data_IF_170656604666
#
_entry.id   IF_170656604666
#
_cell.length_a   1.000
_cell.length_b   1.000
_cell.length_c   1.000
_cell.angle_alpha   90.00
_cell.angle_beta   90.00
_cell.angle_gamma   90.00
#
_symmetry.space_group_name_H-M   'P 1'
#
loop_
_entity.id
_entity.type
_entity.pdbx_description
1 polymer ?
#
# COMPACT_ATOMS: atom_id res chain seq x y z
N UNK A 1 23.97 11.48 -16.29
CA UNK A 1 22.66 12.30 -17.15
C UNK A 1 21.53 12.08 -15.94
N UNK A 2 20.81 13.15 -15.53
CA UNK A 2 19.99 12.86 -14.60
C UNK A 2 18.24 12.72 -15.49
N UNK A 3 17.86 11.31 -14.97
CA UNK A 3 16.08 11.58 -15.97
C UNK A 3 15.10 12.23 -15.37
N UNK A 4 14.57 13.90 -16.14
CA UNK A 4 14.13 13.93 -15.98
C UNK A 4 12.68 13.40 -15.97
N UNK A 5 11.97 13.06 -14.75
CA UNK A 5 10.85 12.42 -15.00
C UNK A 5 9.56 13.07 -14.40
N UNK A 6 8.98 14.00 -15.58
CA UNK A 6 8.02 14.31 -14.90
C UNK A 6 6.82 13.45 -15.05
N UNK A 7 5.69 13.60 -13.85
CA UNK A 7 4.80 13.20 -13.41
C UNK A 7 3.69 14.14 -13.52
N UNK A 8 2.68 13.97 -14.45
CA UNK A 8 1.21 14.37 -14.53
C UNK A 8 0.50 13.35 -14.09
N UNK A 9 -0.38 13.98 -12.58
CA UNK A 9 -1.81 13.15 -12.54
C UNK A 9 -3.09 13.76 -12.88
N UNK A 10 -3.73 13.20 -13.65
CA UNK A 10 -4.63 13.53 -14.00
C UNK A 10 -6.01 13.11 -13.70
N UNK A 11 -7.29 13.44 -12.80
CA UNK A 11 -8.11 12.96 -12.18
C UNK A 11 -8.92 13.58 -13.58
N UNK A 12 -10.02 12.83 -13.83
CA UNK A 12 -11.33 12.44 -15.53
C UNK A 12 -11.99 11.55 -14.61
N UNK A 13 -13.52 12.72 -14.42
CA UNK A 13 -14.75 11.93 -14.25
C UNK A 13 -15.57 11.74 -15.58
N UNK A 14 -16.00 11.60 -15.59
CA UNK A 14 -16.93 11.33 -17.18
C UNK A 14 -18.27 11.68 -16.50
N UNK A 15 -19.85 12.69 -16.85
CA UNK A 15 -20.54 13.14 -16.37
C UNK A 15 -21.73 12.41 -17.30
N UNK A 16 -22.11 11.20 -16.79
CA UNK A 16 -23.48 10.53 -17.81
C UNK A 16 -24.69 10.84 -16.72
N UNK A 17 -25.54 11.13 -17.51
CA UNK A 17 -26.64 12.46 -16.68
C UNK A 17 -27.46 11.01 -16.25
N UNK A 18 -27.47 9.67 -16.34
CA UNK A 18 -28.39 9.36 -14.84
C UNK A 18 -27.27 8.11 -14.02
N UNK A 19 -26.06 7.93 -14.09
CA UNK A 19 -24.94 7.28 -12.93
C UNK A 19 -23.80 8.06 -12.87
N UNK A 20 -23.53 8.49 -11.51
CA UNK A 20 -22.00 8.96 -11.71
C UNK A 20 -21.13 8.04 -11.41
N UNK A 21 -20.58 7.07 -12.80
CA UNK A 21 -19.19 6.38 -12.65
C UNK A 21 -18.07 7.06 -12.50
N UNK A 22 -17.81 7.03 -10.88
CA UNK A 22 -17.11 7.45 -10.97
C UNK A 22 -15.38 6.69 -10.70
N UNK A 23 -14.92 6.83 -12.20
CA UNK A 23 -13.43 5.99 -12.58
C UNK A 23 -12.95 6.57 -12.01
N UNK A 24 -11.76 6.08 -10.64
CA UNK A 24 -10.64 6.52 -10.48
C UNK A 24 -9.58 5.92 -11.03
N UNK A 25 -9.47 6.78 -12.29
CA UNK A 25 -8.31 6.11 -13.20
C UNK A 25 -7.27 7.60 -12.60
N UNK A 26 -6.04 6.85 -11.95
CA UNK A 26 -4.92 7.55 -12.28
C UNK A 26 -4.07 7.52 -13.28
N UNK A 27 -3.80 8.09 -14.16
CA UNK A 27 -3.20 7.77 -15.51
C UNK A 27 -1.45 8.43 -14.69
N UNK A 28 -0.67 7.83 -14.36
CA UNK A 28 0.64 8.18 -14.40
C UNK A 28 1.70 8.10 -15.63
N UNK A 29 1.68 9.47 -15.82
CA UNK A 29 2.50 9.58 -17.35
C UNK A 29 3.58 9.77 -17.13
N UNK A 30 4.76 8.93 -17.07
CA UNK A 30 6.56 8.71 -17.98
C UNK A 30 6.84 9.55 -18.97
N UNK A 31 6.93 10.87 -18.78
CA UNK A 31 7.15 11.37 -20.02
C UNK A 31 8.89 11.00 -20.47
N UNK A 32 8.75 10.28 -21.61
CA UNK A 32 10.16 10.22 -22.16
C UNK A 32 10.81 11.80 -22.52
N UNK A 33 12.10 11.82 -22.05
CA UNK A 33 12.83 12.68 -22.84
C UNK A 33 12.09 13.29 -24.28
N UNK A 34 11.94 14.08 -24.85
CA UNK A 34 11.53 14.26 -26.26
C UNK A 34 11.72 13.65 -27.54
N UNK A 35 10.97 13.15 -27.96
CA UNK A 35 10.79 12.13 -29.05
C UNK A 35 10.11 11.19 -29.33
N UNK A 36 9.73 10.49 -28.76
CA UNK A 36 8.52 9.13 -28.60
C UNK A 36 7.02 9.35 -28.09
N UNK A 37 6.60 9.35 -28.82
CA UNK A 37 4.71 9.21 -28.61
C UNK A 37 4.03 7.88 -28.72
N UNK A 38 4.07 7.53 -27.78
CA UNK A 38 3.43 6.21 -27.34
C UNK A 38 2.29 6.56 -26.39
N UNK A 39 1.05 6.82 -27.36
CA UNK A 39 0.05 6.95 -26.26
C UNK A 39 -0.60 5.33 -25.89
N UNK A 40 -0.97 5.35 -24.60
CA UNK A 40 -1.16 3.81 -23.72
C UNK A 40 -2.43 4.26 -23.44
N UNK A 41 -3.50 3.87 -23.86
CA UNK A 41 -4.63 4.26 -23.83
C UNK A 41 -4.98 2.55 -22.83
N UNK A 42 -5.76 2.71 -22.15
CA UNK A 42 -6.29 1.41 -21.41
C UNK A 42 -5.18 0.76 -20.36
N UNK A 43 -5.23 0.88 -19.15
CA UNK A 43 -4.67 0.90 -18.42
C UNK A 43 -5.42 -1.11 -18.10
N UNK A 44 -5.70 -1.78 -18.87
CA UNK A 44 -6.67 -2.70 -18.48
C UNK A 44 -5.59 -3.90 -17.38
N UNK A 45 -6.24 -4.32 -16.51
CA UNK A 45 -6.06 -5.42 -15.35
C UNK A 45 -4.84 -5.93 -16.03
N UNK A 46 -3.63 -5.67 -15.17
CA UNK A 46 -1.51 -5.97 -16.00
C UNK A 46 -1.77 -7.70 -16.28
N UNK A 47 -1.67 -7.36 -17.53
CA UNK A 47 -1.45 -8.88 -17.96
C UNK A 47 -0.56 -9.51 -17.24
N UNK A 48 -0.65 -10.65 -17.00
CA UNK A 48 0.56 -11.33 -16.52
C UNK A 48 1.64 -11.58 -17.81
N UNK A 49 2.08 -10.75 -17.97
CA UNK A 49 3.08 -10.39 -19.51
C UNK A 49 3.83 -9.10 -18.83
N UNK A 50 5.82 -9.94 -19.00
CA UNK A 50 6.86 -8.98 -19.64
C UNK A 50 7.10 -7.60 -19.40
N UNK A 51 6.14 -6.63 -19.80
CA UNK A 51 6.75 -5.29 -20.61
C UNK A 51 6.74 -4.22 -19.48
N UNK A 52 6.74 -4.17 -18.45
CA UNK A 52 7.22 -2.93 -17.24
C UNK A 52 8.73 -3.48 -17.73
N UNK A 53 9.82 -2.33 -17.95
CA UNK A 53 11.19 -2.61 -17.85
C UNK A 53 11.32 -2.93 -16.26
N UNK A 54 12.05 -4.45 -16.23
CA UNK A 54 12.20 -4.95 -15.00
C UNK A 54 12.71 -4.48 -13.73
N UNK A 55 12.08 -3.93 -12.74
CA UNK A 55 11.93 -3.68 -11.67
C UNK A 55 13.12 -4.94 -10.98
N UNK A 56 13.82 -5.01 -11.59
CA UNK A 56 14.62 -6.78 -11.36
C UNK A 56 15.48 -5.97 -9.65
N UNK A 57 15.39 -7.01 -8.95
CA UNK A 57 15.42 -6.40 -7.51
C UNK A 57 17.01 -6.07 -7.06
N UNK A 58 16.81 -5.01 -7.07
CA UNK A 58 18.25 -3.93 -5.62
C UNK A 58 17.95 -4.72 -4.42
N UNK A 59 17.42 -6.06 -4.54
CA UNK A 59 17.50 -6.96 -3.03
C UNK A 59 17.50 -7.98 -3.53
N UNK A 60 18.46 -9.15 -2.86
CA UNK A 60 18.49 -10.32 -2.52
C UNK A 60 17.95 -11.70 -3.47
N UNK A 61 17.92 -11.15 -4.92
CA UNK A 61 17.58 -11.60 -6.35
C UNK A 61 16.08 -12.93 -5.66
N UNK A 62 15.92 -12.62 -4.11
CA UNK A 62 14.48 -13.57 -3.99
C UNK A 62 13.07 -13.24 -4.66
N UNK A 63 12.84 -14.04 -5.54
CA UNK A 63 11.30 -13.91 -6.09
C UNK A 63 10.63 -13.44 -5.16
N UNK A 64 9.30 -12.83 -5.32
CA UNK A 64 7.94 -12.15 -4.81
C UNK A 64 7.71 -11.30 -3.63
N UNK A 65 8.87 -10.30 -3.58
CA UNK A 65 8.89 -9.12 -2.59
C UNK A 65 7.52 -8.02 -3.09
N UNK A 66 6.97 -8.25 -1.51
CA UNK A 66 5.01 -7.53 -1.58
C UNK A 66 5.73 -6.03 -0.70
N UNK A 67 6.55 -5.96 -0.39
CA UNK A 67 6.58 -4.72 0.31
C UNK A 67 7.37 -3.73 -1.01
N UNK A 68 6.62 -3.15 -1.13
CA UNK A 68 7.44 -1.48 -1.93
C UNK A 68 7.94 -0.21 -1.00
N UNK A 69 8.55 0.15 -1.35
CA UNK A 69 9.03 1.28 -0.92
C UNK A 69 8.77 2.52 -1.72
N UNK A 70 7.50 3.39 -1.87
CA UNK A 70 7.04 4.29 -2.45
C UNK A 70 8.17 5.49 -2.65
N UNK A 71 8.68 5.65 -1.71
CA UNK A 71 9.82 6.75 -1.35
C UNK A 71 11.07 6.69 -2.47
N UNK A 72 11.61 5.38 -1.99
CA UNK A 72 12.89 4.61 -2.21
C UNK A 72 12.22 4.15 -3.78
N UNK A 73 11.28 3.85 -4.13
CA UNK A 73 11.07 3.22 -5.64
C UNK A 73 11.53 1.79 -5.64
N UNK A 74 11.87 1.30 -4.75
CA UNK A 74 12.11 -0.38 -4.27
C UNK A 74 11.24 -1.49 -3.74
N UNK A 75 11.77 -2.39 -4.05
CA UNK A 75 11.25 -3.77 -3.24
C UNK A 75 12.31 -3.97 -2.35
N UNK A 76 12.50 -4.38 -1.36
CA UNK A 76 13.24 -4.95 -0.25
C UNK A 76 12.41 -6.49 -0.12
N UNK A 77 12.80 -7.40 0.55
CA UNK A 77 12.68 -8.33 1.04
C UNK A 77 12.95 -8.24 3.00
N UNK A 78 11.90 -8.82 3.38
CA UNK A 78 11.84 -8.66 5.04
C UNK A 78 13.09 -9.02 5.73
N UNK A 79 13.88 -9.86 5.09
CA UNK A 79 15.92 -9.81 5.16
C UNK A 79 16.12 -8.72 4.63
N UNK A 80 16.18 -8.08 3.67
CA UNK A 80 17.04 -7.56 2.67
C UNK A 80 16.98 -5.97 3.84
N UNK A 81 15.79 -5.45 4.32
CA UNK A 81 14.97 -4.27 4.95
C UNK A 81 15.75 -4.05 5.91
N UNK A 82 16.22 -4.41 6.83
CA UNK A 82 17.33 -3.97 7.81
C UNK A 82 18.66 -3.93 7.67
N UNK A 83 18.96 -4.63 6.52
CA UNK A 83 20.49 -4.42 6.15
C UNK A 83 20.56 -3.16 5.00
N UNK A 84 19.43 -2.54 4.25
CA UNK A 84 19.98 -1.40 3.91
C UNK A 84 18.84 0.00 4.28
N UNK A 85 17.93 -0.39 5.14
CA UNK A 85 17.73 0.23 5.91
C UNK A 85 17.79 0.88 6.98
N UNK A 86 18.59 1.62 7.39
CA UNK A 86 19.43 1.79 8.79
C UNK A 86 18.52 3.12 9.46
N UNK A 87 18.57 3.30 10.87
CA UNK A 87 17.41 4.19 11.71
C UNK A 87 18.96 5.31 12.19
N UNK A 88 18.25 6.59 12.08
CA UNK A 88 19.54 7.72 12.21
C UNK A 88 20.04 7.35 13.17
N UNK A 89 19.71 6.99 14.33
CA UNK A 89 20.48 6.20 15.69
C UNK A 89 21.23 5.85 15.32
N UNK A 90 21.76 5.08 14.14
CA UNK A 90 22.69 4.28 13.61
C UNK A 90 23.69 5.29 12.88
N UNK A 91 23.39 6.13 12.23
CA UNK A 91 24.38 7.26 11.54
C UNK A 91 24.58 8.22 12.73
N UNK A 92 23.93 8.40 13.71
CA UNK A 92 24.23 9.59 15.12
C UNK A 92 25.16 8.98 15.98
N UNK A 93 25.59 7.55 16.14
CA UNK A 93 26.22 6.85 16.96
C UNK A 93 27.64 6.62 16.05
N UNK A 94 27.31 6.25 15.04
CA UNK A 94 28.39 5.32 13.89
C UNK A 94 29.18 5.99 13.26
N UNK A 95 28.61 6.91 12.48
CA UNK A 95 29.10 7.66 11.27
C UNK A 95 28.93 9.76 11.74
N UNK A 96 29.79 9.87 12.92
CA UNK A 96 29.92 10.92 13.35
C UNK A 96 30.14 12.25 12.58
N UNK A 97 30.74 11.79 11.37
CA UNK A 97 31.16 12.74 10.31
C UNK A 97 29.71 13.01 9.10
N UNK A 98 29.14 12.78 9.09
CA UNK A 98 27.73 12.66 8.44
C UNK A 98 27.39 14.31 8.39
N UNK A 99 27.86 15.26 7.42
CA UNK A 99 26.80 16.64 7.88
C UNK A 99 25.59 16.55 7.66
N UNK A 100 25.23 16.92 9.19
CA UNK A 100 23.26 17.35 9.56
C UNK A 100 22.49 17.20 8.25
N UNK A 101 23.17 18.22 7.27
CA UNK A 101 22.00 18.79 6.49
C UNK A 101 22.18 17.36 5.13
N UNK A 102 22.87 16.54 5.44
CA UNK A 102 22.73 15.48 4.11
C UNK A 102 21.26 14.98 4.58
N UNK A 103 21.45 14.67 5.92
CA UNK A 103 19.48 13.78 6.07
C UNK A 103 18.52 14.63 5.44
N UNK A 104 18.42 15.87 5.17
CA UNK A 104 17.47 16.92 4.30
C UNK A 104 17.82 16.71 2.77
N UNK A 105 18.51 15.89 2.87
CA UNK A 105 18.86 16.03 0.94
C UNK A 105 18.71 14.69 -0.20
N UNK A 106 17.76 13.58 1.76
CA UNK A 106 17.80 12.11 1.59
C UNK A 106 16.27 11.98 1.70
N UNK A 107 15.44 11.31 1.06
CA UNK A 107 13.94 11.27 1.39
C UNK A 107 14.26 9.80 2.42
N UNK A 108 13.44 10.13 3.83
CA UNK A 108 13.24 8.80 4.46
C UNK A 108 11.77 7.63 4.67
N UNK A 109 12.49 6.85 4.72
CA UNK A 109 11.79 5.39 4.74
C UNK A 109 10.34 5.62 5.74
N UNK A 110 10.52 6.26 6.55
CA UNK A 110 9.44 6.37 7.81
C UNK A 110 8.23 7.58 7.44
N UNK A 111 8.27 8.10 6.14
CA UNK A 111 6.99 8.76 5.52
C UNK A 111 5.45 8.05 5.38
N UNK A 112 5.31 6.56 5.71
CA UNK A 112 4.42 5.98 6.11
C UNK A 112 3.62 6.30 7.29
N UNK A 113 4.72 7.44 8.62
CA UNK A 113 4.05 8.04 9.63
C UNK A 113 3.67 9.41 9.37
N UNK A 114 4.76 10.12 8.59
CA UNK A 114 4.69 11.48 8.61
C UNK A 114 3.74 11.56 7.16
N UNK A 115 3.75 11.51 6.15
CA UNK A 115 2.36 11.90 5.34
C UNK A 115 1.32 12.02 5.71
N UNK A 116 0.66 11.29 6.85
CA UNK A 116 -0.84 11.36 7.64
C UNK A 116 -0.84 12.59 8.31
N UNK A 117 0.13 12.87 8.58
CA UNK A 117 0.62 14.38 9.45
C UNK A 117 0.18 15.73 8.86
N UNK A 118 0.59 15.89 7.69
CA UNK A 118 1.16 17.14 6.76
C UNK A 118 0.92 17.27 5.26
N UNK A 119 -0.33 18.30 5.42
CA UNK A 119 -0.77 18.26 3.68
C UNK A 119 0.14 19.04 2.98
N UNK A 120 1.36 19.83 3.53
CA UNK A 120 2.40 20.12 2.92
C UNK A 120 3.59 19.70 2.83
N UNK A 121 4.46 19.23 1.68
CA UNK A 121 5.31 18.56 1.37
C UNK A 121 6.75 19.55 2.26
N UNK A 122 6.37 20.77 1.75
CA UNK A 122 7.45 21.91 2.09
C UNK A 122 8.08 22.05 2.95
N UNK A 123 7.02 22.34 4.46
CA UNK A 123 6.70 22.00 5.75
C UNK A 123 7.58 20.83 6.22
N UNK A 124 7.58 20.19 5.49
CA UNK A 124 8.65 18.43 6.31
C UNK A 124 9.81 18.70 6.17
N UNK A 125 10.20 19.83 5.12
CA UNK A 125 11.90 19.87 5.02
C UNK A 125 12.43 20.30 6.18
N UNK A 126 11.62 21.33 6.78
CA UNK A 126 12.28 22.29 8.09
C UNK A 126 11.69 21.78 9.21
N UNK A 127 10.93 20.50 9.74
CA UNK A 127 10.52 19.88 10.68
C UNK A 127 11.46 18.94 11.57
N UNK A 128 12.94 19.35 11.47
CA UNK A 128 14.50 18.96 12.14
C UNK A 128 14.03 18.52 13.63
N UNK A 129 13.55 17.29 13.70
CA UNK A 129 13.77 16.75 14.94
C UNK A 129 13.07 15.29 15.09
N UNK A 130 13.51 13.81 14.35
CA UNK A 130 13.13 12.48 13.90
C UNK A 130 14.34 12.19 13.82
N UNK A 131 15.91 12.58 13.65
CA UNK A 131 16.81 11.85 13.12
C UNK A 131 17.30 10.59 14.13
N UNK A 132 16.47 10.45 15.16
CA UNK A 132 16.70 8.95 15.96
C UNK A 132 15.70 8.09 15.36
N UNK A 133 14.58 8.34 14.55
CA UNK A 133 13.43 7.61 14.31
C UNK A 133 13.00 7.38 13.52
N UNK A 134 13.80 7.93 12.42
CA UNK A 134 13.85 7.99 11.22
C UNK A 134 14.87 7.24 10.18
N UNK A 135 14.37 6.65 9.17
CA UNK A 135 14.78 5.23 8.74
C UNK A 135 15.55 6.00 7.18
N UNK A 136 16.81 5.57 6.69
CA UNK A 136 17.26 5.47 5.85
C UNK A 136 18.13 4.66 4.60
N UNK A 137 17.96 4.40 3.57
CA UNK A 137 18.38 3.81 2.73
C UNK A 137 20.05 4.09 2.71
N UNK A 138 21.11 3.48 3.65
CA UNK A 138 22.99 3.37 3.75
C UNK A 138 23.30 3.68 2.45
N UNK A 139 22.77 3.01 0.81
CA UNK A 139 23.29 3.66 -0.27
C UNK A 139 22.99 5.03 -0.74
N UNK A 140 21.68 5.61 -0.45
CA UNK A 140 21.66 6.43 -0.70
C UNK A 140 22.50 7.73 0.42
N UNK A 141 22.74 7.57 1.73
CA UNK A 141 23.25 8.35 2.51
C UNK A 141 24.77 8.21 2.29
N UNK A 142 25.05 7.02 1.71
CA UNK A 142 27.21 7.10 1.85
C UNK A 142 26.76 7.85 0.10
N UNK A 143 26.24 7.79 -0.65
CA UNK A 143 26.10 8.42 -2.32
C UNK A 143 26.26 9.44 -1.64
N UNK A 144 25.25 10.20 -1.82
CA UNK A 144 25.15 11.80 -1.24
C UNK A 144 25.87 12.69 -0.23
N UNK A 145 26.25 11.55 1.12
CA UNK A 145 27.38 12.23 1.71
C UNK A 145 28.78 12.38 0.87
N UNK A 146 29.02 11.62 0.24
CA UNK A 146 30.20 11.44 -0.86
C UNK A 146 30.56 12.61 -1.60
N UNK A 147 29.35 13.02 -2.56
CA UNK A 147 28.88 13.90 -3.19
C UNK A 147 29.28 14.95 -2.27
N UNK A 148 28.47 15.11 -1.68
CA UNK A 148 28.43 16.53 -0.54
C UNK A 148 30.02 17.40 -0.23
N UNK A 149 30.55 15.99 0.27
CA UNK A 149 31.85 16.73 0.46
C UNK A 149 33.11 16.93 -0.47
N UNK A 150 33.09 15.91 -0.97
CA UNK A 150 34.06 16.44 -2.80
C UNK A 150 33.50 17.53 -2.86
N UNK A 151 32.13 18.22 -3.06
CA UNK A 151 31.79 19.39 -3.54
C UNK A 151 32.66 20.46 -2.56
N UNK A 152 32.38 20.41 -1.25
CA UNK A 152 33.15 21.02 0.15
C UNK A 152 34.31 20.71 0.07
N UNK A 153 34.85 20.03 -0.01
CA UNK A 153 36.73 20.06 -0.46
C UNK A 153 37.25 20.31 -1.11
N UNK A 154 36.67 20.40 -2.57
CA UNK A 154 36.91 21.71 -3.71
C UNK A 154 36.70 22.98 -3.10
N UNK A 155 35.79 23.61 -2.43
CA UNK A 155 35.73 24.99 -1.96
C UNK A 155 34.50 25.49 -2.79
N UNK A 156 33.65 25.09 -4.16
CA UNK A 156 32.84 25.33 -4.99
C UNK A 156 31.49 25.34 -4.28
N UNK A 157 31.52 26.49 -3.69
CA UNK A 157 30.52 27.03 -3.40
C UNK A 157 28.80 27.06 -3.84
N UNK A 158 29.28 27.53 -4.92
CA UNK A 158 27.90 27.81 -6.42
C UNK A 158 27.75 26.17 -6.67
N UNK A 159 28.94 25.26 -6.51
CA UNK A 159 28.14 24.19 -7.31
C UNK A 159 27.86 22.86 -5.78
N UNK A 160 27.78 23.85 -4.62
CA UNK A 160 27.10 22.96 -3.68
C UNK A 160 26.29 23.28 -3.29
N UNK A 161 25.53 24.61 -3.45
CA UNK A 161 24.79 25.62 -3.25
C UNK A 161 23.04 25.26 -4.38
N UNK A 162 23.75 24.80 -5.77
CA UNK A 162 22.91 24.31 -6.86
C UNK A 162 22.31 22.35 -6.55
N UNK A 163 23.83 21.98 -5.74
CA UNK A 163 23.84 20.42 -5.56
C UNK A 163 22.41 19.97 -4.20
N UNK A 164 22.93 20.84 -3.31
CA UNK A 164 21.85 21.55 -2.07
C UNK A 164 20.29 21.27 -2.89
N UNK A 165 19.95 22.65 -3.60
CA UNK A 165 18.75 22.87 -4.23
C UNK A 165 18.16 21.94 -4.90
N UNK A 166 18.85 21.33 -5.42
CA UNK A 166 18.74 20.03 -7.08
C UNK A 166 18.11 18.69 -6.09
N UNK A 167 18.76 18.35 -4.86
CA UNK A 167 18.60 17.09 -4.04
C UNK A 167 17.10 17.59 -3.27
N UNK A 168 17.24 18.87 -2.64
CA UNK A 168 15.92 19.14 -1.84
C UNK A 168 14.36 18.87 -2.97
N UNK A 169 14.81 19.54 -4.26
CA UNK A 169 13.46 19.52 -5.28
C UNK A 169 13.43 18.15 -5.54
N UNK A 170 13.99 17.13 -5.75
CA UNK A 170 14.37 15.88 -5.53
C UNK A 170 13.43 14.99 -4.62
N UNK A 171 14.19 15.73 -3.28
CA UNK A 171 13.21 14.80 -2.40
C UNK A 171 11.67 15.24 -2.17
N UNK A 172 11.12 16.27 -2.70
CA UNK A 172 10.24 17.18 -2.50
C UNK A 172 9.46 16.13 -3.71
N UNK A 173 9.46 16.11 -4.71
CA UNK A 173 9.03 15.22 -6.06
C UNK A 173 8.84 13.88 -5.45
N UNK A 174 10.14 12.78 -4.95
CA UNK A 174 9.93 11.57 -4.31
C UNK A 174 8.79 11.58 -3.26
N UNK A 175 8.62 12.26 -2.40
CA UNK A 175 7.42 12.77 -1.35
C UNK A 175 5.98 12.76 -2.07
N UNK A 176 5.69 13.47 -3.35
CA UNK A 176 4.70 13.92 -3.60
C UNK A 176 4.36 12.50 -4.75
N UNK A 177 5.25 11.74 -5.43
CA UNK A 177 4.84 10.41 -5.67
C UNK A 177 4.54 9.21 -4.71
N UNK A 178 5.43 9.12 -3.68
CA UNK A 178 4.92 8.34 -2.52
C UNK A 178 3.84 8.73 -1.67
N UNK A 179 3.31 9.71 -2.06
CA UNK A 179 1.87 10.29 -1.08
C UNK A 179 0.32 10.11 -1.86
N UNK A 180 1.07 10.28 -3.61
CA UNK A 180 0.02 9.80 -4.40
C UNK A 180 -0.46 8.34 -4.65
N UNK A 181 0.82 7.80 -4.59
CA UNK A 181 1.04 5.87 -4.79
C UNK A 181 0.23 5.51 -3.38
N UNK A 182 0.60 6.13 -2.48
CA UNK A 182 -0.14 5.66 -1.18
C UNK A 182 -1.80 6.01 -0.80
N UNK A 183 -2.14 6.75 -1.88
CA UNK A 183 -3.81 7.44 -1.74
C UNK A 183 -4.49 6.56 -2.66
N UNK A 184 -3.46 6.01 -4.06
CA UNK A 184 -3.90 4.78 -4.60
C UNK A 184 -4.23 3.91 -4.59
N UNK A 185 -3.61 3.28 -3.65
CA UNK A 185 -3.00 2.30 -2.32
C UNK A 185 -4.50 1.76 -1.99
N UNK A 186 -4.94 3.20 -1.16
CA UNK A 186 -5.49 3.32 0.10
C UNK A 186 -7.12 3.22 -0.61
N UNK A 187 -7.16 3.99 -2.03
CA UNK A 187 -8.45 4.02 -2.71
C UNK A 187 -8.72 2.50 -3.01
N UNK A 188 -7.66 1.47 -3.59
CA UNK A 188 -8.24 0.33 -4.51
C UNK A 188 -8.00 -0.62 -3.54
N UNK A 189 -7.41 -0.41 -1.84
CA UNK A 189 -8.09 -1.81 -0.94
C UNK A 189 -9.38 -1.33 -0.68
N UNK A 190 -9.92 0.32 -0.66
CA UNK A 190 -10.98 0.40 -0.16
C UNK A 190 -12.43 -0.66 -0.46
N UNK A 191 -12.34 -0.11 -2.04
CA UNK A 191 -12.55 -0.46 -2.95
C UNK A 191 -12.95 -1.88 -3.25
N UNK A 192 -11.64 -2.61 -3.48
CA UNK A 192 -11.83 -4.03 -2.98
C UNK A 192 -12.40 -4.13 -1.81
N UNK A 193 -12.17 -3.84 -0.59
CA UNK A 193 -12.86 -4.37 0.48
C UNK A 193 -14.22 -3.99 0.78
N UNK A 194 -15.11 -3.05 -0.15
CA UNK A 194 -16.59 -2.68 -0.58
C UNK A 194 -17.13 -4.07 -1.51
N UNK A 195 -16.45 -4.14 -2.67
CA UNK A 195 -16.64 -5.29 -3.23
C UNK A 195 -16.76 -6.94 -2.45
N UNK A 196 -15.83 -7.19 -1.84
CA UNK A 196 -15.78 -8.40 -1.03
C UNK A 196 -16.93 -7.71 0.18
N UNK A 197 -17.07 -7.17 0.50
CA UNK A 197 -18.19 -6.49 1.60
C UNK A 197 -19.88 -6.96 1.00
N UNK A 198 -20.12 -6.43 0.07
CA UNK A 198 -21.46 -7.01 -1.24
C UNK A 198 -21.14 -7.98 -1.47
N UNK A 199 -19.84 -9.25 -2.09
CA UNK A 199 -20.00 -10.45 -1.74
C UNK A 199 -19.96 -11.39 -0.82
N UNK A 200 -20.18 -10.92 0.38
CA UNK A 200 -20.07 -11.75 1.87
C UNK A 200 -21.74 -11.48 1.95
N UNK A 201 -22.27 -10.51 1.76
CA UNK A 201 -23.71 -9.60 2.40
C UNK A 201 -24.91 -10.83 1.14
N UNK A 202 -24.67 -10.79 0.32
CA UNK A 202 -25.09 -11.59 -1.08
C UNK A 202 -24.75 -13.11 -0.83
N UNK A 203 -24.17 -13.45 -0.42
CA UNK A 203 -23.39 -15.13 -0.04
C UNK A 203 -24.23 -15.38 1.46
N UNK A 204 -24.59 -14.45 2.68
CA UNK A 204 -25.10 -14.46 3.56
C UNK A 204 -26.54 -14.73 3.50
N UNK A 205 -27.28 -13.61 2.60
CA UNK A 205 -28.49 -14.10 1.94
C UNK A 205 -28.60 -15.11 1.17
N UNK A 206 -28.29 -15.58 0.64
CA UNK A 206 -27.98 -16.65 -0.12
C UNK A 206 -28.30 -17.88 0.64
N UNK A 207 -27.47 -18.19 1.93
CA UNK A 207 -26.68 -19.37 2.26
C UNK A 207 -28.40 -19.02 3.71
N UNK A 208 -28.80 -17.89 3.82
CA UNK A 208 -30.03 -17.51 4.98
C UNK A 208 -31.43 -18.58 3.98
N UNK A 209 -31.53 -18.18 2.71
CA UNK A 209 -32.41 -18.62 1.99
C UNK A 209 -32.96 -19.77 1.97
N UNK A 210 -31.70 -20.60 1.35
CA UNK A 210 -31.87 -21.79 1.28
C UNK A 210 -31.32 -23.02 2.94
N UNK A 211 -31.40 -22.18 3.69
CA UNK A 211 -31.58 -23.00 5.20
C UNK A 211 -32.88 -22.98 5.86
N UNK A 212 -33.63 -21.77 5.36
CA UNK A 212 -35.04 -21.31 5.38
C UNK A 212 -35.90 -22.41 4.45
N UNK A 213 -35.46 -22.72 3.57
CA UNK A 213 -36.11 -23.82 2.61
C UNK A 213 -36.25 -25.32 3.22
N UNK A 214 -34.88 -25.52 3.92
CA UNK A 214 -34.93 -26.47 4.44
C UNK A 214 -35.39 -26.48 6.05
N UNK A 215 -36.05 -25.39 6.41
CA UNK A 215 -36.89 -25.35 7.47
C UNK A 215 -36.67 -25.08 8.89
N UNK A 216 -34.90 -24.19 8.50
CA UNK A 216 -34.29 -23.52 9.61
C UNK A 216 -34.50 -22.45 9.46
N UNK A 217 -35.11 -21.62 10.53
CA UNK A 217 -35.61 -20.38 11.24
C UNK A 217 -34.60 -19.55 11.48
N UNK A 218 -34.68 -18.45 10.46
CA UNK A 218 -33.29 -17.49 10.74
C UNK A 218 -32.85 -16.77 12.71
N UNK A 219 -33.76 -17.06 13.17
CA UNK A 219 -33.62 -16.77 14.60
C UNK A 219 -32.62 -17.50 15.33
N UNK A 220 -32.49 -19.06 14.55
CA UNK A 220 -32.06 -20.01 15.32
C UNK A 220 -30.62 -20.31 14.79
N UNK A 221 -30.07 -19.11 14.08
CA UNK A 221 -28.62 -19.26 13.62
C UNK A 221 -27.52 -18.39 14.34
N UNK A 222 -26.40 -19.27 14.62
CA UNK A 222 -25.09 -19.21 15.65
C UNK A 222 -24.90 -18.32 15.36
N UNK A 223 -24.43 -17.47 16.73
CA UNK A 223 -23.02 -16.12 16.30
C UNK A 223 -21.97 -16.66 16.48
N UNK A 224 -21.43 -17.66 16.26
CA UNK A 224 -20.36 -18.08 16.27
C UNK A 224 -19.11 -18.05 14.99
N UNK A 225 -17.76 -18.13 16.14
CA UNK A 225 -16.77 -18.11 14.99
C UNK A 225 -16.96 -18.80 13.87
N UNK A 226 -17.26 -20.84 14.18
CA UNK A 226 -17.24 -21.02 13.46
C UNK A 226 -18.47 -21.01 12.09
N UNK A 227 -19.51 -20.85 12.19
CA UNK A 227 -20.65 -20.08 11.81
C UNK A 227 -19.94 -18.78 10.36
N UNK A 228 -19.32 -17.79 11.14
CA UNK A 228 -18.68 -16.86 10.49
C UNK A 228 -17.76 -17.02 9.38
N UNK A 229 -16.86 -18.18 10.15
CA UNK A 229 -15.95 -18.71 9.04
C UNK A 229 -16.54 -19.18 7.89
N UNK A 230 -17.07 -20.02 7.47
CA UNK A 230 -18.22 -20.62 6.32
C UNK A 230 -19.18 -19.15 5.77
N UNK A 231 -20.07 -18.37 6.46
CA UNK A 231 -20.83 -17.48 5.54
C UNK A 231 -20.10 -16.71 5.11
N UNK A 232 -19.16 -15.82 5.78
CA UNK A 232 -18.56 -14.32 5.53
C UNK A 232 -17.54 -14.28 4.23
N UNK A 233 -17.38 -15.72 3.83
CA UNK A 233 -16.64 -16.07 2.81
C UNK A 233 -16.61 -14.64 1.93
N UNK A 234 -15.63 -14.17 1.29
CA UNK A 234 -15.99 -13.34 -0.49
C UNK A 234 -16.02 -14.04 -1.53
N UNK A 235 -17.17 -14.90 -1.79
CA UNK A 235 -17.07 -15.54 -2.72
C UNK A 235 -18.55 -16.02 -3.02
N UNK A 236 -19.01 -16.20 -4.45
CA UNK A 236 -20.64 -16.25 -4.51
C UNK A 236 -20.65 -17.67 -4.18
N UNK A 237 -21.67 -17.98 -3.59
CA UNK A 237 -22.58 -19.61 -3.45
C UNK A 237 -22.87 -19.95 -4.48
N UNK A 238 -22.22 -21.07 -5.00
CA UNK A 238 -22.84 -22.05 -6.20
C UNK A 238 -23.13 -23.44 -5.89
N UNK A 239 -23.96 -23.81 -6.40
CA UNK A 239 -24.23 -25.10 -5.77
C UNK A 239 -23.70 -26.07 -5.57
N UNK A 240 -22.36 -26.45 -5.93
CA UNK A 240 -21.10 -26.69 -5.85
C UNK A 240 -20.55 -26.73 -4.79
N UNK A 241 -20.77 -25.58 -4.11
CA UNK A 241 -20.40 -25.05 -2.83
C UNK A 241 -21.35 -25.17 -2.14
N UNK A 242 -22.72 -24.71 -1.94
CA UNK A 242 -23.44 -25.23 -1.33
C UNK A 242 -23.99 -26.72 -0.44
N UNK A 243 -23.37 -27.45 -1.59
CA UNK A 243 -23.77 -28.78 -0.94
C UNK A 243 -22.36 -29.56 -0.16
N UNK A 244 -21.77 -28.65 -0.09
CA UNK A 244 -19.75 -28.81 0.60
C UNK A 244 -20.23 -28.81 2.20
N UNK A 245 -21.40 -26.97 2.06
CA UNK A 245 -21.28 -26.66 3.27
C UNK A 245 -22.53 -26.87 4.08
N UNK A 246 -23.40 -26.93 3.20
CA UNK A 246 -24.67 -27.01 3.88
C UNK A 246 -25.07 -28.22 5.25
N UNK A 247 -24.01 -29.44 4.93
CA UNK A 247 -24.18 -30.69 5.85
C UNK A 247 -23.40 -29.99 7.14
N UNK A 248 -22.64 -29.09 7.07
CA UNK A 248 -21.55 -28.49 8.33
C UNK A 248 -22.38 -27.19 8.80
N UNK A 249 -23.31 -26.75 8.12
CA UNK A 249 -24.30 -25.78 8.47
C UNK A 249 -25.14 -26.03 9.99
N UNK A 250 -25.68 -27.19 9.18
CA UNK A 250 -26.91 -27.74 10.00
C UNK A 250 -26.19 -28.75 11.11
N UNK A 251 -25.39 -29.06 11.24
CA UNK A 251 -24.70 -29.74 12.19
C UNK A 251 -24.47 -28.59 13.18
N UNK A 252 -23.76 -27.52 12.99
CA UNK A 252 -23.72 -26.79 13.93
C UNK A 252 -25.04 -26.13 14.18
N UNK A 253 -26.04 -25.63 13.37
CA UNK A 253 -27.45 -25.40 13.99
C UNK A 253 -28.22 -26.76 14.72
N UNK A 254 -28.33 -27.76 14.66
CA UNK A 254 -28.33 -28.60 15.78
C UNK A 254 -27.43 -28.96 17.09
N UNK A 255 -25.71 -28.34 16.62
CA UNK A 255 -25.51 -28.19 17.95
C UNK A 255 -25.34 -27.06 19.47
N UNK A 256 -26.16 -26.19 18.14
CA UNK A 256 -26.62 -24.93 18.71
C UNK A 256 -27.99 -24.94 19.47
N UNK A 257 -29.21 -25.68 19.22
CA UNK A 257 -30.22 -25.65 19.46
C UNK A 257 -30.35 -27.20 20.62
N UNK A 258 -28.85 -27.65 20.80
CA UNK A 258 -28.95 -28.58 21.81
C UNK A 258 -27.98 -28.08 22.86
N UNK A 259 -27.26 -27.27 22.89
CA UNK A 259 -27.16 -26.10 24.17
C UNK A 259 -28.38 -24.85 24.39
N UNK A 260 -28.84 -24.74 23.26
CA UNK A 260 -30.54 -23.73 23.71
C UNK A 260 -31.54 -24.84 24.48
N UNK A 261 -31.55 -25.88 24.14
CA UNK A 261 -32.83 -26.48 24.92
C UNK A 261 -32.83 -25.99 26.65
N UNK A 262 -33.83 -25.27 26.55
CA UNK A 262 -34.14 -24.54 27.85
C UNK A 262 -33.73 -25.28 29.03
N UNK A 263 -32.97 -24.72 30.13
CA UNK A 263 -32.94 -25.41 31.03
C UNK A 263 -34.17 -25.63 32.24
N UNK A 264 -35.35 -26.17 31.82
CA UNK A 264 -36.67 -26.56 32.30
C UNK A 264 -36.28 -26.66 33.69
N UNK A 265 -34.48 -27.26 33.95
CA UNK A 265 -34.16 -27.79 35.41
C UNK A 265 -34.03 -26.51 36.06
N UNK A 266 -34.01 -25.17 35.87
CA UNK A 266 -34.02 -24.28 37.19
C UNK A 266 -35.59 -22.79 37.06
N UNK A 267 -36.24 -23.48 37.53
CA UNK A 267 -37.03 -22.69 38.33
C UNK A 267 -38.13 -23.22 39.04
N UNK A 268 -38.21 -23.51 40.58
CA UNK A 268 -38.87 -24.82 41.75
C UNK A 268 -39.92 -23.50 41.53
#
# INVERSE_FOLDING_TARGET
>A
MPLDICFEVRLSGTNSDEYIEVTNTIDIFLSPPSGFTTSISGFQRSPRGSDVEDLSPRGCGRPRQNDVDFVFLVRFCRDCWPLKILPGGYYARYERRTPVIVFNLIPDASYHYVGRLYENVDELLDMRCRYIRTEWCDEEVTKITSAYRDLERRGDKDALEAFIKDRRAHVVERYKFCRAAQRWVTLEEAERNCANQNIRASREESIRQELEKLGWPSETFPRCAAWNRIVYQARKLTPRIWDRICPKLIALLEAHNLDYAPNERYYP
#
